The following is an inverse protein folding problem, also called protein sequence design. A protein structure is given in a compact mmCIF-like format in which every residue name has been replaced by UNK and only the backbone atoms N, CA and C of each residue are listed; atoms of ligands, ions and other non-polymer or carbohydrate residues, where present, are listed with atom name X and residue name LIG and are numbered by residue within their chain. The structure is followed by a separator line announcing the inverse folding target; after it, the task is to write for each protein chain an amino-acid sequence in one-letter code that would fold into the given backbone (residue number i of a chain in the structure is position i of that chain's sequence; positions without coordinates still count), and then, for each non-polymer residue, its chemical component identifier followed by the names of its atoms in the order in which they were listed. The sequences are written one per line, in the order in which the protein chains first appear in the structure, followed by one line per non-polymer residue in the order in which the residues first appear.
data_IF_790244501746
#
_entry.id   IF_790244501746
#
_cell.length_a   1.000
_cell.length_b   1.000
_cell.length_c   1.000
_cell.angle_alpha   90.00
_cell.angle_beta   90.00
_cell.angle_gamma   90.00
#
_symmetry.space_group_name_H-M   'P 1'
#
loop_
_entity.id
_entity.type
_entity.pdbx_description
1 polymer ?
#
# COMPACT_ATOMS: atom_id res chain seq x y z
N UNK A 1 -17.99 11.46 -6.67
CA UNK A 1 -18.42 10.15 -5.81
C UNK A 1 -17.17 9.27 -5.80
N UNK A 2 -16.48 8.71 -4.75
CA UNK A 2 -14.99 7.61 -4.67
C UNK A 2 -16.30 6.34 -4.81
N UNK A 3 -16.20 5.83 -6.47
CA UNK A 3 -16.28 4.54 -6.74
C UNK A 3 -15.29 3.58 -5.91
N UNK A 4 -15.54 2.56 -4.68
CA UNK A 4 -14.53 1.37 -4.65
C UNK A 4 -14.17 0.94 -5.87
N UNK A 5 -13.16 0.96 -6.39
CA UNK A 5 -12.90 0.65 -7.57
C UNK A 5 -12.62 -1.24 -7.83
N UNK A 6 -12.57 -1.60 -6.50
CA UNK A 6 -12.60 -3.08 -6.25
C UNK A 6 -13.09 -3.19 -4.67
N UNK A 7 -14.94 -4.23 -4.85
CA UNK A 7 -15.31 -4.91 -3.75
C UNK A 7 -14.69 -6.42 -4.41
N UNK A 8 -14.13 -7.25 -3.37
CA UNK A 8 -13.88 -8.36 -3.34
C UNK A 8 -15.14 -9.05 -2.79
N UNK A 9 -16.02 -9.72 -3.43
CA UNK A 9 -17.10 -10.28 -3.22
C UNK A 9 -17.24 -11.80 -3.44
N UNK A 10 -16.79 -12.68 -2.84
CA UNK A 10 -17.20 -14.15 -2.40
C UNK A 10 -17.90 -14.86 -2.68
N UNK A 11 -19.32 -13.84 -2.99
CA UNK A 11 -20.49 -14.78 -2.96
C UNK A 11 -21.00 -14.68 -4.69
N UNK A 12 -20.23 -13.89 -5.47
CA UNK A 12 -20.04 -13.80 -7.21
C UNK A 12 -18.91 -14.49 -7.75
N UNK A 13 -18.42 -15.61 -7.51
CA UNK A 13 -17.38 -16.24 -8.77
C UNK A 13 -17.43 -15.74 -9.78
N UNK A 14 -18.39 -16.04 -10.49
CA UNK A 14 -18.57 -16.36 -11.94
C UNK A 14 -18.27 -14.77 -12.28
N UNK A 15 -18.78 -13.91 -11.74
CA UNK A 15 -18.40 -12.42 -12.00
C UNK A 15 -17.01 -11.89 -11.66
N UNK A 16 -15.74 -13.05 -10.93
CA UNK A 16 -14.15 -12.26 -10.42
C UNK A 16 -13.87 -12.31 -11.83
N UNK A 17 -13.85 -12.89 -12.92
CA UNK A 17 -12.65 -13.17 -13.88
C UNK A 17 -13.42 -11.66 -14.93
N UNK A 18 -14.12 -11.35 -14.50
CA UNK A 18 -15.21 -10.21 -15.96
C UNK A 18 -14.23 -9.14 -15.51
N UNK A 19 -13.89 -8.89 -13.88
CA UNK A 19 -13.31 -7.61 -13.49
C UNK A 19 -11.46 -7.46 -14.16
N UNK A 20 -11.38 -8.10 -14.80
CA UNK A 20 -10.06 -8.57 -15.26
C UNK A 20 -9.44 -8.23 -17.01
N UNK A 21 -8.54 -7.49 -17.26
CA UNK A 21 -8.30 -7.87 -18.29
C UNK A 21 -7.89 -8.65 -18.85
N UNK A 22 -8.28 -9.01 -20.26
CA UNK A 22 -7.32 -10.39 -20.66
C UNK A 22 -5.96 -10.19 -20.93
N UNK A 23 -5.37 -9.60 -20.81
CA UNK A 23 -3.73 -9.49 -20.56
C UNK A 23 -3.32 -9.50 -18.82
N UNK A 24 -4.27 -9.25 -18.18
CA UNK A 24 -3.55 -9.41 -16.57
C UNK A 24 -2.09 -10.41 -16.17
N UNK A 25 -1.89 -8.84 -15.65
CA UNK A 25 -0.90 -9.78 -14.42
C UNK A 25 -0.90 -9.83 -13.12
N UNK A 26 -0.52 -10.67 -12.42
CA UNK A 26 -0.93 -11.18 -11.43
C UNK A 26 0.48 -11.40 -10.73
N UNK A 27 0.84 -10.92 -9.62
CA UNK A 27 2.05 -11.43 -9.07
C UNK A 27 2.41 -11.31 -8.04
N UNK A 28 3.25 -12.50 -7.02
CA UNK A 28 2.76 -13.02 -6.07
C UNK A 28 4.24 -12.86 -5.13
N UNK A 29 4.08 -11.32 -4.37
CA UNK A 29 5.49 -10.99 -3.57
C UNK A 29 5.67 -11.39 -2.19
N UNK A 30 5.02 -12.22 -1.85
CA UNK A 30 4.58 -12.49 -0.39
C UNK A 30 6.27 -13.75 -0.23
N UNK A 31 6.36 -13.87 1.01
CA UNK A 31 7.84 -14.69 1.29
C UNK A 31 7.70 -16.14 0.49
N UNK A 32 6.21 -16.74 0.74
CA UNK A 32 6.17 -18.16 -0.45
C UNK A 32 5.43 -17.85 -0.95
N UNK A 33 5.64 -16.41 -1.89
CA UNK A 33 5.08 -16.38 -3.22
C UNK A 33 5.24 -17.40 -4.40
N UNK A 34 4.12 -17.68 -5.34
CA UNK A 34 4.61 -18.29 -6.66
C UNK A 34 5.01 -17.36 -7.64
N UNK A 35 4.59 -18.26 -9.27
CA UNK A 35 5.07 -17.41 -10.26
C UNK A 35 4.22 -16.51 -10.17
N UNK A 36 4.28 -15.60 -11.52
CA UNK A 36 3.00 -14.79 -11.58
C UNK A 36 1.97 -15.33 -12.47
N UNK A 37 1.06 -15.14 -12.22
CA UNK A 37 -0.27 -15.66 -12.72
C UNK A 37 -0.69 -14.63 -14.44
N UNK A 38 -1.25 -14.91 -15.38
CA UNK A 38 -1.38 -14.38 -16.52
C UNK A 38 -2.21 -14.57 -17.13
N UNK A 39 -3.58 -13.71 -17.69
CA UNK A 39 -4.48 -13.47 -18.06
C UNK A 39 -5.55 -13.91 -17.24
N UNK A 40 -7.14 -14.37 -17.46
CA UNK A 40 -8.32 -14.42 -16.88
C UNK A 40 -8.28 -15.81 -16.08
N UNK A 41 -7.51 -16.93 -17.21
CA UNK A 41 -8.13 -17.84 -16.77
C UNK A 41 -7.27 -18.98 -15.75
N UNK A 42 -5.69 -18.45 -15.26
CA UNK A 42 -4.96 -18.65 -14.40
C UNK A 42 -5.34 -17.68 -12.86
N UNK A 43 -5.97 -16.68 -13.35
CA UNK A 43 -6.42 -15.52 -11.74
C UNK A 43 -7.73 -16.44 -11.49
N UNK A 44 -8.92 -17.05 -12.31
CA UNK A 44 -10.02 -17.92 -11.77
C UNK A 44 -9.42 -19.35 -11.55
N UNK A 45 -8.79 -19.82 -11.82
CA UNK A 45 -8.27 -20.91 -11.11
C UNK A 45 -7.47 -20.94 -9.53
N UNK A 46 -6.67 -19.88 -9.69
CA UNK A 46 -5.65 -19.50 -8.44
C UNK A 46 -7.12 -18.98 -7.46
N UNK A 47 -8.08 -18.22 -7.94
CA UNK A 47 -9.16 -18.22 -6.89
C UNK A 47 -9.97 -19.31 -6.72
N UNK A 48 -10.47 -19.73 -7.75
CA UNK A 48 -11.19 -21.25 -6.71
C UNK A 48 -10.22 -22.10 -5.79
N UNK A 49 -9.17 -21.78 -6.11
CA UNK A 49 -7.96 -22.48 -4.98
C UNK A 49 -8.28 -22.00 -3.68
N UNK A 50 -8.26 -20.42 -3.76
CA UNK A 50 -8.22 -19.77 -2.41
C UNK A 50 -9.78 -20.17 -1.98
N UNK A 51 -10.86 -19.88 -2.66
CA UNK A 51 -11.75 -20.37 -1.84
C UNK A 51 -11.81 -21.28 -1.55
N UNK A 52 -11.78 -22.67 -2.02
CA UNK A 52 -11.54 -23.97 -1.23
C UNK A 52 -10.94 -24.04 0.00
N UNK A 53 -10.41 -23.20 0.38
CA UNK A 53 -9.76 -23.06 1.67
C UNK A 53 -10.39 -22.05 2.94
N UNK A 54 -11.29 -20.66 2.29
CA UNK A 54 -11.64 -19.24 3.27
C UNK A 54 -13.11 -19.51 2.18
N UNK A 55 -14.13 -18.84 3.75
CA UNK A 55 -15.28 -18.75 3.46
C UNK A 55 -15.93 -17.52 3.73
N UNK A 56 -14.84 -16.76 4.14
CA UNK A 56 -15.53 -15.24 4.24
C UNK A 56 -14.29 -14.41 3.69
N UNK A 57 -14.23 -13.06 3.00
CA UNK A 57 -13.63 -12.45 2.67
C UNK A 57 -13.95 -10.75 3.20
N UNK A 58 -12.86 -10.08 4.05
CA UNK A 58 -13.01 -8.83 4.20
C UNK A 58 -11.95 -7.92 3.08
N UNK A 59 -12.99 -6.45 2.55
CA UNK A 59 -11.57 -6.07 1.85
C UNK A 59 -11.88 -4.57 2.45
N UNK A 60 -10.81 -3.70 2.57
CA UNK A 60 -10.44 -2.08 3.17
C UNK A 60 -9.72 -1.98 1.98
N UNK A 61 -9.96 -0.17 1.58
CA UNK A 61 -9.27 0.71 0.82
C UNK A 61 -7.75 1.28 2.08
N UNK A 62 -6.99 0.90 1.48
CA UNK A 62 -6.12 1.42 2.24
C UNK A 62 -5.36 3.04 1.80
N UNK A 63 -4.90 3.02 0.49
CA UNK A 63 -4.17 4.49 -0.13
C UNK A 63 -5.59 4.19 -1.81
N UNK A 64 -5.15 5.60 -2.65
CA UNK A 64 -5.50 5.17 -3.79
C UNK A 64 -4.89 6.40 -4.13
N UNK A 65 -4.11 6.12 -5.47
CA UNK A 65 -3.32 7.18 -6.57
C UNK A 65 -4.00 7.42 -7.74
N UNK A 66 -4.19 8.60 -8.04
CA UNK A 66 -4.34 9.09 -9.05
C UNK A 66 -6.28 8.24 -9.18
N UNK A 67 -6.27 7.96 -10.99
CA UNK A 67 -7.59 7.78 -10.90
C UNK A 67 -7.72 6.11 -11.17
N UNK A 68 -6.25 5.06 -11.64
CA UNK A 68 -5.75 3.92 -11.61
C UNK A 68 -5.22 3.19 -10.91
N UNK A 69 -5.06 3.12 -9.43
CA UNK A 69 -3.89 2.71 -8.68
C UNK A 69 -4.70 2.64 -7.22
N UNK A 70 -4.77 1.37 -6.94
CA UNK A 70 -5.45 0.97 -5.13
C UNK A 70 -4.72 0.63 -4.66
N UNK A 71 -4.37 0.53 -3.23
CA UNK A 71 -3.99 -0.23 -2.09
C UNK A 71 -4.82 -0.67 -1.19
N UNK A 72 -4.94 -2.22 -1.08
CA UNK A 72 -6.54 -2.92 -0.10
C UNK A 72 -5.42 -3.83 0.69
N UNK A 73 -6.38 -3.65 1.60
CA UNK A 73 -6.38 -4.25 3.05
C UNK A 73 -6.95 -5.47 2.96
N UNK A 74 -7.05 -6.81 2.57
CA UNK A 74 -8.30 -7.83 2.65
C UNK A 74 -7.40 -8.94 3.62
N UNK A 75 -8.43 -9.49 4.17
CA UNK A 75 -8.59 -10.42 5.27
C UNK A 75 -9.06 -11.47 4.82
N UNK A 76 -9.16 -13.03 5.04
CA UNK A 76 -9.84 -13.95 4.29
C UNK A 76 -10.03 -15.05 5.86
N UNK A 77 -11.05 -15.99 6.25
CA UNK A 77 -11.38 -16.41 7.43
C UNK A 77 -11.67 -17.65 6.95
N UNK A 78 -11.76 -18.58 7.60
CA UNK A 78 -12.09 -19.85 7.05
C UNK A 78 -13.08 -20.03 8.77
N UNK A 79 -14.07 -21.50 8.39
CA UNK A 79 -15.31 -21.35 9.51
C UNK A 79 -14.54 -22.51 10.46
N UNK A 80 -13.23 -22.45 10.89
CA UNK A 80 -12.47 -22.90 11.84
C UNK A 80 -12.26 -21.65 12.85
N UNK A 81 -12.22 -20.44 12.26
CA UNK A 81 -11.73 -18.98 12.35
C UNK A 81 -10.21 -18.73 12.41
N UNK A 82 -9.60 -19.67 11.21
CA UNK A 82 -8.20 -19.31 11.30
C UNK A 82 -8.29 -17.87 10.06
N UNK A 83 -7.17 -17.25 9.81
CA UNK A 83 -7.54 -15.63 9.39
C UNK A 83 -5.83 -15.82 8.48
N UNK A 84 -6.47 -15.63 7.31
CA UNK A 84 -4.96 -14.85 6.78
C UNK A 84 -5.16 -13.77 6.00
N UNK A 85 -4.20 -12.43 6.43
CA UNK A 85 -4.33 -10.99 5.53
C UNK A 85 -3.33 -10.64 4.64
N UNK A 86 -3.24 -10.20 3.88
CA UNK A 86 -2.54 -9.55 2.89
C UNK A 86 -2.95 -8.29 2.42
N UNK A 87 -1.33 -7.84 1.55
CA UNK A 87 -2.09 -6.58 1.08
C UNK A 87 -2.20 -6.27 -0.50
N UNK A 88 -2.95 -5.74 -1.21
CA UNK A 88 -2.99 -6.12 -2.57
C UNK A 88 -3.07 -4.46 -2.99
N UNK A 89 -2.23 -4.56 -4.23
CA UNK A 89 -1.78 -3.04 -4.99
C UNK A 89 -2.46 -3.63 -6.74
N UNK A 90 -3.76 -2.56 -6.84
CA UNK A 90 -4.11 -3.01 -7.90
C UNK A 90 -4.39 -1.55 -8.98
N UNK A 91 -4.05 -2.48 -10.24
CA UNK A 91 -4.27 -1.07 -11.49
C UNK A 91 -4.93 -1.63 -12.21
N UNK A 92 -6.33 -0.65 -12.79
CA UNK A 92 -6.80 -0.71 -14.07
C UNK A 92 -6.18 -0.03 -14.93
N UNK A 93 -7.18 -0.28 -15.75
CA UNK A 93 -7.14 0.19 -17.72
C UNK A 93 -7.84 1.09 -17.94
N UNK A 94 -8.09 1.79 -19.18
CA UNK A 94 -9.04 3.05 -19.64
C UNK A 94 -10.75 2.65 -19.54
N UNK A 95 -10.86 1.39 -19.61
CA UNK A 95 -11.95 0.34 -19.05
C UNK A 95 -12.64 -0.07 -17.48
N UNK A 96 -11.57 0.39 -16.83
CA UNK A 96 -11.86 -0.15 -15.43
C UNK A 96 -11.57 -1.57 -15.30
N UNK A 97 -10.82 -2.50 -15.91
CA UNK A 97 -10.56 -3.57 -15.99
C UNK A 97 -8.92 -3.60 -14.94
N UNK A 98 -8.89 -4.68 -14.28
CA UNK A 98 -7.86 -4.80 -13.02
C UNK A 98 -6.76 -5.49 -14.18
N UNK A 99 -5.88 -4.67 -15.02
CA UNK A 99 -4.57 -4.89 -15.81
C UNK A 99 -3.14 -5.38 -14.83
N UNK A 100 -3.56 -4.96 -13.81
CA UNK A 100 -2.54 -5.50 -12.64
C UNK A 100 -2.95 -5.77 -11.50
N UNK A 101 -1.91 -6.58 -10.59
CA UNK A 101 -2.32 -6.79 -9.21
C UNK A 101 -0.77 -7.11 -8.80
N UNK A 102 -0.54 -7.19 -7.46
CA UNK A 102 0.54 -7.77 -6.57
C UNK A 102 0.05 -8.12 -5.00
N UNK A 103 0.48 -9.00 -4.66
CA UNK A 103 -0.02 -9.52 -3.78
C UNK A 103 0.87 -9.55 -2.23
N UNK A 104 1.00 -8.84 -1.40
CA UNK A 104 2.34 -8.93 -0.03
C UNK A 104 1.80 -9.38 1.07
N UNK A 105 2.78 -10.21 1.66
CA UNK A 105 2.40 -10.66 3.28
C UNK A 105 1.28 -9.21 3.79
N UNK A 106 0.45 -9.84 5.15
CA UNK A 106 -0.46 -8.81 5.96
C UNK A 106 0.82 -8.28 7.26
N UNK A 107 2.26 -8.51 6.94
CA UNK A 107 3.30 -7.68 7.98
C UNK A 107 3.65 -6.62 6.66
N UNK A 108 3.68 -6.65 5.50
CA UNK A 108 4.51 -6.06 4.67
C UNK A 108 4.07 -4.95 4.14
N UNK A 109 3.39 -4.11 5.00
CA UNK A 109 2.54 -2.93 4.03
C UNK A 109 3.92 -1.89 3.52
N UNK A 110 5.28 -1.92 4.06
CA UNK A 110 5.88 -1.06 3.18
C UNK A 110 6.16 -1.30 2.17
N UNK A 111 6.25 -2.91 1.52
CA UNK A 111 6.49 -3.12 -0.13
C UNK A 111 5.18 -3.16 -0.49
N UNK A 112 4.36 -3.22 -0.35
CA UNK A 112 2.65 -2.71 -0.47
C UNK A 112 2.71 -1.51 -1.32
N UNK A 113 2.64 -0.73 0.08
CA UNK A 113 2.86 0.45 -0.28
C UNK A 113 4.14 1.27 -1.55
N UNK A 114 4.90 1.29 -1.01
CA UNK A 114 6.00 1.28 -2.07
C UNK A 114 5.78 0.95 -3.77
N UNK A 115 5.35 -0.62 -3.93
CA UNK A 115 4.97 -0.69 -5.15
C UNK A 115 3.54 0.45 -5.31
N UNK A 116 2.68 0.51 -4.80
CA UNK A 116 1.77 1.76 -5.32
C UNK A 116 2.49 2.90 -5.32
N UNK A 117 3.36 3.18 -4.91
CA UNK A 117 4.00 4.82 -5.26
C UNK A 117 4.72 4.75 -6.54
N UNK A 118 5.75 3.37 -6.55
CA UNK A 118 6.47 3.44 -7.37
C UNK A 118 5.56 3.25 -8.76
N UNK A 119 4.55 2.57 -9.04
CA UNK A 119 3.69 2.43 -10.48
C UNK A 119 3.17 3.13 -10.51
N UNK A 120 2.51 4.63 -9.03
CA UNK A 120 2.05 5.77 -9.76
C UNK A 120 2.92 6.59 -10.27
N UNK A 121 4.24 7.00 -9.81
CA UNK A 121 5.19 7.60 -10.26
C UNK A 121 5.76 7.01 -11.50
N UNK A 122 5.57 5.56 -11.77
CA UNK A 122 6.31 5.61 -13.46
C UNK A 122 5.04 6.03 -14.62
N UNK A 123 3.46 5.61 -14.34
CA UNK A 123 2.22 6.41 -14.74
C UNK A 123 1.75 7.77 -14.59
N UNK A 124 0.72 8.14 -14.30
CA UNK A 124 -0.09 9.13 -13.82
C UNK A 124 0.88 10.13 -13.30
N UNK A 125 1.30 9.75 -12.18
CA UNK A 125 2.32 10.44 -11.30
C UNK A 125 3.77 11.11 -12.15
N UNK A 126 4.14 10.38 -13.02
CA UNK A 126 5.22 11.04 -13.44
C UNK A 126 5.96 12.29 -13.79
N UNK A 127 4.41 13.15 -14.18
CA UNK A 127 5.38 14.41 -14.11
C UNK A 127 5.82 14.98 -12.54
N UNK A 128 5.88 14.91 -11.63
CA UNK A 128 5.98 15.19 -10.64
C UNK A 128 6.96 14.03 -9.10
N UNK A 129 7.39 12.68 -10.15
CA UNK A 129 8.36 11.47 -10.06
C UNK A 129 9.27 12.29 -9.06
N UNK A 130 9.96 13.00 -9.35
CA UNK A 130 11.04 13.46 -8.76
C UNK A 130 11.04 14.13 -7.39
N UNK A 131 10.03 14.40 -6.83
CA UNK A 131 9.70 15.50 -5.59
C UNK A 131 8.70 14.61 -5.01
N UNK A 132 8.29 13.32 -5.72
CA UNK A 132 7.09 12.23 -4.94
C UNK A 132 8.35 11.31 -4.52
N UNK A 133 9.16 10.78 -4.94
CA UNK A 133 9.73 10.06 -4.83
C UNK A 133 11.00 10.48 -3.61
N UNK A 134 11.39 11.52 -3.47
CA UNK A 134 11.89 12.47 -2.19
C UNK A 134 10.84 12.33 -1.01
N UNK A 135 10.11 12.85 -1.37
CA UNK A 135 8.76 13.08 -0.19
C UNK A 135 8.07 11.29 0.38
N UNK A 136 8.45 10.23 -0.33
CA UNK A 136 8.48 9.04 0.17
C UNK A 136 9.71 8.86 0.91
N UNK A 137 10.94 8.79 0.02
CA UNK A 137 12.21 8.35 0.92
C UNK A 137 11.76 9.01 1.91
N UNK A 138 11.72 10.22 1.92
CA UNK A 138 12.12 11.15 2.91
C UNK A 138 10.67 10.64 4.56
N UNK A 139 9.59 9.97 4.21
CA UNK A 139 8.45 9.45 5.18
C UNK A 139 8.99 8.21 5.68
N UNK A 140 9.51 7.38 4.63
CA UNK A 140 10.03 5.71 5.25
C UNK A 140 11.40 5.83 6.27
N UNK A 141 12.19 6.89 6.40
CA UNK A 141 13.20 7.69 7.12
C UNK A 141 12.78 8.01 8.09
N UNK A 142 11.84 8.97 8.41
CA UNK A 142 11.14 9.25 9.58
C UNK A 142 10.35 7.53 9.95
N UNK A 143 9.95 7.04 9.15
CA UNK A 143 9.01 5.70 9.84
C UNK A 143 9.83 4.75 10.35
N UNK A 144 11.27 4.32 10.16
CA UNK A 144 12.52 4.05 10.30
C UNK A 144 13.13 4.74 11.71
N UNK A 145 12.85 5.83 11.76
CA UNK A 145 13.70 6.69 13.12
C UNK A 145 15.10 6.87 12.14
N UNK A 146 15.57 6.66 11.32
CA UNK A 146 16.90 7.09 10.42
C UNK A 146 17.38 8.40 9.98
N UNK A 147 17.71 9.41 10.64
CA UNK A 147 17.84 10.49 10.30
C UNK A 147 18.91 10.83 8.95
N UNK A 148 19.79 9.60 9.14
CA UNK A 148 21.34 9.38 8.31
C UNK A 148 20.25 9.77 6.36
N UNK A 149 19.21 8.52 6.49
CA UNK A 149 18.86 8.38 5.24
C UNK A 149 17.74 9.73 5.17
N UNK A 150 17.44 10.16 6.14
CA UNK A 150 16.43 11.72 5.63
C UNK A 150 18.02 12.95 5.50
N UNK A 151 19.10 13.02 6.25
CA UNK A 151 19.66 14.35 6.11
C UNK A 151 20.16 14.29 4.08
N UNK A 152 20.07 13.55 3.33
CA UNK A 152 20.59 14.26 2.14
C UNK A 152 19.42 14.45 1.27
N UNK A 153 17.97 13.95 1.77
CA UNK A 153 16.92 14.99 1.34
C UNK A 153 16.35 15.95 1.58
N UNK A 154 16.64 16.67 2.86
CA UNK A 154 16.55 17.75 4.03
C UNK A 154 17.64 18.98 3.16
N UNK A 155 17.00 20.18 3.17
CA UNK A 155 17.52 21.10 3.03
C UNK A 155 18.66 21.25 4.43
N UNK A 156 19.94 22.23 3.82
CA UNK A 156 20.72 22.49 5.60
C UNK A 156 19.95 23.17 6.34
N UNK A 157 19.02 23.68 6.18
CA UNK A 157 18.30 24.73 6.83
C UNK A 157 17.21 24.21 7.59
N UNK A 158 17.14 22.97 7.06
CA UNK A 158 15.42 22.49 7.70
C UNK A 158 14.64 22.55 8.82
N UNK A 159 13.69 23.20 9.14
CA UNK A 159 12.79 23.13 10.38
C UNK A 159 11.89 22.86 10.20
N UNK A 160 11.36 22.45 11.35
CA UNK A 160 10.28 21.37 11.63
C UNK A 160 9.41 22.28 12.61
N UNK A 161 8.07 22.64 12.32
CA UNK A 161 7.20 23.66 13.09
C UNK A 161 6.18 22.67 13.18
N UNK A 162 5.65 22.65 14.90
CA UNK A 162 4.89 21.78 15.32
C UNK A 162 3.43 22.84 15.33
N UNK A 163 2.89 22.11 14.68
CA UNK A 163 1.34 23.03 14.55
C UNK A 163 0.75 23.17 15.99
N UNK A 164 0.30 24.90 16.41
CA UNK A 164 -0.16 25.87 17.63
C UNK A 164 -1.55 24.61 18.83
N UNK A 165 -1.04 23.31 18.45
CA UNK A 165 -1.91 22.63 19.32
C UNK A 165 -1.45 22.45 21.10
N UNK A 166 0.15 22.63 20.93
CA UNK A 166 0.66 23.10 21.89
C UNK A 166 0.69 24.49 21.89
N UNK A 167 0.62 24.89 23.55
CA UNK A 167 0.59 26.20 24.07
C UNK A 167 1.90 26.61 23.51
N UNK A 168 3.34 26.11 22.68
CA UNK A 168 3.98 27.05 21.98
C UNK A 168 4.46 26.20 21.11
N UNK A 169 4.23 27.40 19.73
CA UNK A 169 4.88 26.83 18.31
C UNK A 169 6.86 26.57 18.69
N UNK A 170 7.33 25.02 18.94
CA UNK A 170 8.67 24.75 18.88
C UNK A 170 9.07 24.34 17.06
N UNK A 171 10.30 25.45 17.05
CA UNK A 171 10.85 25.28 15.47
C UNK A 171 12.26 24.62 15.86
N UNK A 172 12.04 23.02 15.39
CA UNK A 172 13.42 21.68 15.54
C UNK A 172 13.61 21.81 14.49
N UNK A 173 15.41 21.34 14.20
CA UNK A 173 16.30 21.02 13.40
C UNK A 173 15.77 19.74 12.78
N UNK A 174 16.61 18.46 11.93
CA UNK A 174 16.58 17.69 11.58
C UNK A 174 16.82 16.63 12.37
N UNK A 175 17.71 17.27 13.44
CA UNK A 175 18.78 15.76 14.74
C UNK A 175 17.44 16.14 15.76
N UNK A 176 17.06 17.39 16.01
CA UNK A 176 15.87 17.41 17.35
C UNK A 176 14.43 17.24 16.84
N UNK A 177 13.65 17.11 15.35
CA UNK A 177 13.04 16.34 15.34
C UNK A 177 13.04 14.99 15.00
N UNK A 178 14.01 14.13 14.99
CA UNK A 178 14.02 12.45 14.82
C UNK A 178 14.38 12.38 16.33
N UNK A 179 15.23 13.04 17.40
CA UNK A 179 15.02 12.93 18.73
C UNK A 179 13.67 13.26 19.36
N UNK A 180 13.04 14.04 19.24
CA UNK A 180 11.87 14.03 19.30
C UNK A 180 10.53 12.71 18.65
N UNK A 181 10.71 12.17 17.75
CA UNK A 181 10.25 11.18 17.18
C UNK A 181 10.62 9.83 17.98
N UNK A 182 11.71 10.04 18.13
CA UNK A 182 12.59 8.77 19.01
C UNK A 182 10.86 8.50 20.71
N UNK A 183 11.42 9.58 21.05
CA UNK A 183 10.74 10.18 22.36
C UNK A 183 9.17 9.79 22.52
N UNK A 184 8.57 10.04 21.30
CA UNK A 184 7.30 9.76 21.34
C UNK A 184 7.16 8.58 20.32
N UNK A 185 7.72 7.50 19.98
CA UNK A 185 7.69 5.78 19.25
C UNK A 185 7.88 4.78 20.97
N UNK A 186 9.16 5.37 21.65
CA UNK A 186 8.71 4.87 22.92
C UNK A 186 7.70 4.97 23.33
N UNK A 187 6.53 5.54 23.31
CA UNK A 187 5.50 5.91 24.14
C UNK A 187 4.00 5.29 23.19
N UNK A 188 4.21 4.91 22.28
CA UNK A 188 3.45 4.40 21.03
C UNK A 188 3.69 2.96 20.88
N UNK A 189 2.75 1.86 20.43
CA UNK A 189 3.04 0.61 20.22
C UNK A 189 3.48 0.44 18.67
N UNK A 190 2.94 1.82 18.21
CA UNK A 190 3.11 1.60 16.41
C UNK A 190 2.99 2.92 16.34
N UNK A 191 3.75 3.64 15.54
CA UNK A 191 3.73 5.21 14.62
C UNK A 191 3.70 4.72 13.04
N UNK A 192 2.55 4.78 12.09
CA UNK A 192 2.32 5.20 10.61
C UNK A 192 2.70 6.58 10.42
N UNK A 193 2.14 6.91 9.31
CA UNK A 193 1.90 8.25 8.35
C UNK A 193 1.82 7.85 7.22
N UNK A 194 0.59 8.33 6.83
CA UNK A 194 0.29 8.03 5.71
C UNK A 194 -0.23 9.34 5.17
N UNK A 195 0.29 9.41 3.65
CA UNK A 195 0.23 10.89 3.00
C UNK A 195 -1.34 10.84 2.02
#
# INVERSE_FOLDING_TARGET
GHHDLYAFNLSDFDAVPSQYSAGVVSEDRRRLGGDPFHGRDEIRDATVGLLSQFSDAQTRTVAVRGDRLQLLWISFSDDSGNQSTQYHVVEVDDQGLIDYASRFDGDDFDGAYRELETRYYAGEGRPFSANGMVAITWLQAIQRLDPEAARPLSQPDFTWTCPPTALTAETRSLDEFFAWQRQRAGQASSVRSFL
#
